data_IF_659133053882
#
_entry.id   IF_659133053882
#
_cell.length_a   1.000
_cell.length_b   1.000
_cell.length_c   1.000
_cell.angle_alpha   90.00
_cell.angle_beta   90.00
_cell.angle_gamma   90.00
#
_symmetry.space_group_name_H-M   'P 1'
#
loop_
_entity.id
_entity.type
_entity.pdbx_description
1 polymer ?
#
# COMPACT_ATOMS: atom_id res chain seq x y z
N UNK A 1 2.02 4.80 9.25
CA UNK A 1 2.57 4.21 7.99
C UNK A 1 3.42 2.79 7.74
N UNK A 2 3.33 2.39 6.71
CA UNK A 2 3.84 1.21 6.33
C UNK A 2 5.22 1.58 5.31
N UNK A 3 6.15 1.32 5.44
CA UNK A 3 7.22 1.00 4.68
C UNK A 3 7.87 -0.15 4.69
N UNK A 4 7.17 -0.12 2.76
CA UNK A 4 7.67 -1.92 2.34
C UNK A 4 8.52 -1.39 1.19
N UNK A 5 9.72 -0.42 1.27
CA UNK A 5 10.78 -0.30 0.51
C UNK A 5 11.87 -1.56 0.24
N UNK A 6 12.23 -1.93 -0.36
CA UNK A 6 12.85 -2.83 -0.51
C UNK A 6 12.06 -4.45 -0.25
N UNK A 7 11.56 -4.26 -0.37
CA UNK A 7 10.95 -5.95 -0.22
C UNK A 7 10.34 -6.49 -2.06
N UNK A 8 10.64 -7.48 -1.82
CA UNK A 8 10.03 -8.70 -3.12
C UNK A 8 8.28 -8.47 -3.22
N UNK A 9 8.05 -8.06 -4.45
CA UNK A 9 6.56 -8.60 -4.43
C UNK A 9 6.20 -10.47 -3.80
N UNK A 10 5.43 -10.57 -3.29
CA UNK A 10 4.16 -10.01 -2.54
C UNK A 10 4.00 -9.12 -1.54
N UNK A 11 5.31 -9.32 -0.67
CA UNK A 11 5.66 -8.77 0.81
C UNK A 11 5.11 -7.34 1.10
N UNK A 12 5.24 -6.60 -0.23
CA UNK A 12 4.46 -4.81 0.01
C UNK A 12 3.10 -5.34 0.72
N UNK A 13 2.05 -5.64 -0.36
CA UNK A 13 0.96 -6.79 -0.01
C UNK A 13 0.62 -6.83 1.17
N UNK A 14 1.31 -7.97 1.45
CA UNK A 14 1.48 -8.94 2.75
C UNK A 14 1.49 -7.90 3.85
N UNK A 15 1.64 -6.99 3.78
CA UNK A 15 1.98 -6.10 5.42
C UNK A 15 0.86 -5.10 5.37
N UNK A 16 0.55 -4.39 4.09
CA UNK A 16 -0.54 -4.04 3.93
C UNK A 16 -1.39 -4.37 4.69
N UNK A 17 -2.01 -5.92 3.80
CA UNK A 17 -3.30 -7.02 4.62
C UNK A 17 -3.12 -6.96 5.96
N UNK A 18 -1.58 -7.19 6.25
CA UNK A 18 -1.86 -7.43 8.35
C UNK A 18 -2.28 -6.12 8.90
N UNK A 19 -1.55 -5.16 8.31
CA UNK A 19 -2.04 -3.56 8.99
C UNK A 19 -3.82 -3.79 8.96
N UNK A 20 -4.53 -3.55 8.06
CA UNK A 20 -5.75 -3.35 7.51
C UNK A 20 -6.69 -4.40 8.02
N UNK A 21 -6.27 -5.81 8.35
CA UNK A 21 -7.20 -6.63 9.27
C UNK A 21 -6.46 -6.15 11.11
N UNK A 22 -5.48 -5.71 10.99
CA UNK A 22 -5.60 -5.48 12.11
C UNK A 22 -5.90 -4.38 13.15
N UNK A 23 -5.30 -3.48 12.59
CA UNK A 23 -6.36 -1.74 12.55
C UNK A 23 -7.13 -1.39 12.30
N UNK A 24 -7.45 -1.89 11.17
CA UNK A 24 -8.74 -1.30 10.15
C UNK A 24 -8.70 -0.03 9.78
N UNK A 25 -7.22 0.61 9.89
CA UNK A 25 -7.65 2.23 9.95
C UNK A 25 -8.14 2.76 8.40
N UNK A 26 -9.44 4.24 8.93
CA UNK A 26 -9.84 5.03 7.94
C UNK A 26 -8.58 5.36 6.95
N UNK A 27 -7.70 5.47 7.31
CA UNK A 27 -6.60 6.40 6.31
C UNK A 27 -5.45 5.55 6.31
N UNK A 28 -4.21 4.98 5.82
CA UNK A 28 -3.08 4.44 5.84
C UNK A 28 -2.23 5.18 4.64
N UNK A 29 -0.89 5.07 5.02
CA UNK A 29 -0.13 5.45 4.03
C UNK A 29 0.97 4.47 3.80
N UNK A 30 1.32 4.21 2.60
CA UNK A 30 1.90 2.96 2.19
C UNK A 30 3.26 4.10 1.53
N UNK A 31 4.38 3.36 1.56
CA UNK A 31 5.83 3.33 0.83
C UNK A 31 6.16 1.91 0.04
N UNK A 32 6.63 2.20 -0.96
CA UNK A 32 7.25 1.19 -1.66
C UNK A 32 7.72 1.57 -2.66
N UNK A 33 8.73 0.73 -3.64
CA UNK A 33 9.69 1.15 -4.46
C UNK A 33 9.31 0.20 -5.96
N UNK A 34 8.87 -0.38 -5.75
CA UNK A 34 8.25 -1.55 -6.89
C UNK A 34 6.90 -1.40 -7.24
N UNK A 35 6.61 -0.93 -9.18
CA UNK A 35 5.63 -0.93 -9.54
C UNK A 35 4.08 -1.96 -9.46
N UNK A 36 5.05 -2.92 -9.39
CA UNK A 36 3.48 -4.35 -9.04
C UNK A 36 3.40 -4.40 -8.10
N UNK A 37 4.44 -3.33 -6.87
CA UNK A 37 3.95 -4.00 -5.17
C UNK A 37 2.96 -2.69 -5.41
N UNK A 38 2.70 -1.81 -6.38
CA UNK A 38 1.56 -0.29 -6.52
C UNK A 38 0.54 -1.18 -6.80
N UNK A 39 0.60 -1.12 -7.93
CA UNK A 39 -0.47 -2.51 -8.22
C UNK A 39 -1.13 -3.24 -7.22
N UNK A 40 -0.61 -4.49 -7.15
CA UNK A 40 -0.92 -5.34 -6.08
C UNK A 40 -1.40 -4.84 -4.85
N UNK A 41 -1.16 -3.70 -4.44
CA UNK A 41 -1.15 -3.02 -2.65
C UNK A 41 -2.91 -2.30 -3.58
N UNK A 42 -3.19 -1.30 -4.32
CA UNK A 42 -3.98 -1.03 -5.05
C UNK A 42 -5.26 -1.80 -5.31
N UNK A 43 -4.87 -2.81 -5.80
CA UNK A 43 -6.41 -3.90 -6.02
C UNK A 43 -6.24 -4.27 -4.47
N UNK A 44 -5.89 -4.49 -3.97
CA UNK A 44 -6.06 -5.85 -2.32
C UNK A 44 -7.33 -4.27 -1.63
N UNK A 45 -6.21 -3.22 -1.49
CA UNK A 45 -7.22 -1.88 -1.45
C UNK A 45 -8.65 -1.45 -1.61
N UNK A 46 -8.27 -1.39 -2.73
CA UNK A 46 -9.81 -1.31 -3.81
C UNK A 46 -10.99 -2.37 -3.15
N UNK A 47 -10.43 -3.75 -3.07
CA UNK A 47 -11.54 -4.44 -2.38
C UNK A 47 -11.96 -4.47 -1.11
N UNK A 48 -11.07 -3.48 0.01
CA UNK A 48 -11.52 -3.52 0.90
C UNK A 48 -12.34 -1.92 1.29
N UNK A 49 -12.39 -1.29 0.55
CA UNK A 49 -13.43 -0.31 0.08
C UNK A 49 -12.69 1.04 0.38
N UNK A 50 -11.05 0.77 -0.12
CA UNK A 50 -10.27 2.29 0.02
C UNK A 50 -10.30 2.51 -0.86
N UNK A 51 -10.24 4.13 -1.06
CA UNK A 51 -9.24 4.87 -2.30
C UNK A 51 -8.07 4.87 -2.21
N UNK A 52 -7.23 4.53 -3.34
CA UNK A 52 -6.35 4.89 -3.55
C UNK A 52 -5.94 5.82 -3.93
N UNK A 53 -4.55 6.71 -3.46
CA UNK A 53 -4.36 7.57 -4.48
C UNK A 53 -2.51 7.39 -4.26
N UNK A 54 -2.18 7.13 -5.90
CA UNK A 54 -0.72 6.73 -5.44
C UNK A 54 -0.08 8.20 -6.18
N UNK A 55 1.21 8.19 -5.55
CA UNK A 55 2.16 9.41 -5.66
C UNK A 55 3.64 9.03 -5.52
N UNK A 56 4.01 9.42 -6.85
CA UNK A 56 5.81 9.06 -7.46
C UNK A 56 6.52 9.87 -6.11
N UNK A 57 7.41 9.50 -5.74
CA UNK A 57 8.56 10.55 -4.71
C UNK A 57 10.08 9.69 -5.63
N UNK A 58 10.71 10.47 -6.26
CA UNK A 58 11.69 10.13 -6.54
C UNK A 58 11.71 8.62 -7.24
N UNK A 59 12.47 7.59 -6.84
CA UNK A 59 12.23 6.66 -7.25
C UNK A 59 11.42 5.28 -6.55
N UNK A 60 10.56 6.21 -5.47
CA UNK A 60 9.60 5.41 -4.78
C UNK A 60 8.13 5.80 -5.22
N UNK A 61 7.13 5.63 -4.68
CA UNK A 61 5.54 5.50 -4.79
C UNK A 61 5.16 5.29 -3.48
N UNK A 62 4.50 6.50 -2.98
CA UNK A 62 3.38 6.61 -1.92
C UNK A 62 2.08 6.19 -2.52
N UNK A 63 1.73 5.54 -1.27
CA UNK A 63 0.10 4.98 -1.69
C UNK A 63 -0.49 5.73 -0.91
N UNK A 64 -1.65 6.16 -0.73
CA UNK A 64 -2.60 7.25 0.83
C UNK A 64 -3.89 6.25 0.37
N UNK A 65 -3.79 5.83 1.25
CA UNK A 65 -5.22 4.64 1.23
C UNK A 65 -6.05 5.35 2.29
N UNK A 66 -7.66 5.43 1.69
CA UNK A 66 -8.57 6.05 2.79
C UNK A 66 -10.23 5.65 2.17
N UNK A 67 -10.50 5.32 3.37
CA UNK A 67 -12.05 5.22 3.72
C UNK A 67 -13.10 6.32 3.14
#
# INVERSE_FOLDING_TARGET
>A
MVDARGLLCPMPVVMVQKEVKANKPAALDVLVDDPCAVENITRYAGSQGYKVTVTEDGADFKLSLNK
#
